data_IF_916565367131
#
_entry.id   IF_916565367131
#
_cell.length_a   1.000
_cell.length_b   1.000
_cell.length_c   1.000
_cell.angle_alpha   90.00
_cell.angle_beta   90.00
_cell.angle_gamma   90.00
#
_symmetry.space_group_name_H-M   'P 1'
#
loop_
_entity.id
_entity.type
_entity.pdbx_description
1 polymer ?
#
# COMPACT_ATOMS: atom_id res chain seq x y z
N UNK A 1 24.04 -27.71 -12.16
CA UNK A 1 23.32 -27.28 -13.62
C UNK A 1 24.25 -25.50 -13.35
N UNK A 2 25.16 -25.51 -14.27
CA UNK A 2 26.00 -23.88 -14.09
C UNK A 2 24.73 -22.87 -13.80
N UNK A 3 25.24 -21.96 -12.87
CA UNK A 3 24.39 -20.84 -12.50
C UNK A 3 24.86 -19.86 -13.58
N UNK A 4 23.84 -19.65 -14.27
CA UNK A 4 23.81 -18.58 -15.68
C UNK A 4 23.83 -17.35 -15.29
N UNK A 5 23.61 -17.20 -14.15
CA UNK A 5 23.42 -15.35 -13.61
C UNK A 5 25.25 -14.84 -12.86
N UNK A 6 26.12 -15.40 -12.83
CA UNK A 6 27.09 -15.13 -12.18
C UNK A 6 28.64 -14.40 -13.32
N UNK A 7 28.45 -15.28 -14.85
CA UNK A 7 29.41 -15.04 -14.98
C UNK A 7 29.69 -13.42 -16.30
N UNK A 8 28.17 -12.88 -16.47
CA UNK A 8 28.07 -11.19 -17.13
C UNK A 8 27.89 -10.15 -16.63
N UNK A 9 27.96 -9.97 -15.22
CA UNK A 9 26.96 -8.78 -14.60
C UNK A 9 27.55 -8.22 -13.35
N UNK A 10 29.41 -9.02 -13.01
CA UNK A 10 30.01 -8.67 -11.74
C UNK A 10 28.95 -9.28 -10.90
N UNK A 11 29.80 -9.78 -9.73
CA UNK A 11 29.26 -10.56 -8.62
C UNK A 11 28.17 -9.66 -8.09
N UNK A 12 27.02 -9.87 -7.98
CA UNK A 12 25.51 -9.41 -7.14
C UNK A 12 26.02 -9.96 -5.91
N UNK A 13 25.84 -9.17 -5.12
CA UNK A 13 25.44 -9.67 -3.71
C UNK A 13 24.55 -9.74 -3.12
N UNK A 14 23.70 -11.17 -2.66
CA UNK A 14 22.06 -11.15 -1.75
C UNK A 14 22.96 -11.94 -1.09
N UNK A 15 21.94 -10.96 0.02
CA UNK A 15 22.17 -11.03 1.28
C UNK A 15 20.82 -11.00 2.53
N UNK A 16 21.19 -11.80 2.77
CA UNK A 16 19.34 -11.70 4.09
C UNK A 16 19.48 -10.96 5.65
N UNK A 17 18.68 -9.90 5.74
CA UNK A 17 18.50 -8.54 6.98
C UNK A 17 17.38 -8.47 7.23
N UNK A 18 17.17 -7.42 7.80
CA UNK A 18 15.61 -7.21 8.54
C UNK A 18 15.76 -5.69 7.81
N UNK A 19 16.46 -5.31 7.53
CA UNK A 19 16.53 -3.94 6.79
C UNK A 19 17.30 -3.71 5.82
N UNK A 20 17.74 -2.72 5.08
CA UNK A 20 18.55 -1.99 3.90
C UNK A 20 20.15 -1.71 4.77
N UNK A 21 21.14 -1.90 4.14
CA UNK A 21 22.38 -1.80 4.41
C UNK A 21 22.82 -0.61 5.35
N UNK A 22 22.97 -0.23 6.45
CA UNK A 22 22.93 1.22 6.98
C UNK A 22 24.62 1.55 6.61
N UNK A 23 25.91 0.59 6.48
CA UNK A 23 27.25 0.26 6.06
C UNK A 23 27.55 -0.61 4.96
N UNK A 24 28.97 -0.67 5.01
CA UNK A 24 29.66 -1.52 4.07
C UNK A 24 29.59 -0.67 2.59
N UNK A 25 30.28 -1.28 1.71
CA UNK A 25 30.20 -1.03 0.74
C UNK A 25 29.33 -1.81 -0.52
N UNK A 26 28.63 -1.47 -1.35
CA UNK A 26 27.80 -2.31 -2.28
C UNK A 26 28.00 -1.66 -3.56
N UNK A 27 27.24 -2.53 -4.48
CA UNK A 27 27.26 -2.27 -5.97
C UNK A 27 26.06 -2.26 -6.74
N UNK A 28 25.67 -0.80 -7.13
CA UNK A 28 24.39 -0.89 -8.25
C UNK A 28 23.66 -2.45 -8.46
N UNK A 29 22.27 -2.82 -7.48
CA UNK A 29 21.84 -3.92 -7.78
C UNK A 29 21.96 -5.01 -7.21
N UNK A 30 22.77 -4.97 -6.08
CA UNK A 30 22.98 -5.77 -4.96
C UNK A 30 21.34 -5.97 -4.30
N UNK A 31 21.20 -6.79 -3.63
CA UNK A 31 19.69 -7.26 -3.13
C UNK A 31 20.20 -7.54 -1.67
N UNK A 32 19.24 -6.79 -1.21
CA UNK A 32 18.63 -7.20 0.59
C UNK A 32 17.65 -8.12 0.66
N UNK A 33 17.33 -9.71 1.13
CA UNK A 33 16.14 -9.97 0.94
C UNK A 33 16.22 -10.06 2.74
N UNK A 34 14.84 -9.37 2.57
CA UNK A 34 13.97 -9.46 4.22
C UNK A 34 13.71 -10.92 4.78
N UNK A 35 14.70 -11.23 6.06
CA UNK A 35 14.45 -11.75 6.55
C UNK A 35 13.25 -12.30 7.66
N UNK A 36 12.31 -11.15 7.24
CA UNK A 36 11.25 -11.14 8.89
C UNK A 36 10.14 -10.53 8.36
N UNK A 37 9.80 -10.56 6.92
CA UNK A 37 8.55 -9.84 6.37
C UNK A 37 7.24 -10.10 7.03
N UNK A 38 6.88 -8.77 7.13
CA UNK A 38 5.30 -8.57 7.70
C UNK A 38 4.32 -8.02 6.46
N UNK A 39 3.24 -7.99 6.93
CA UNK A 39 2.04 -7.26 6.05
C UNK A 39 2.77 -5.69 5.97
N UNK A 40 2.39 -4.83 5.04
CA UNK A 40 2.87 -3.62 4.86
C UNK A 40 4.27 -2.92 4.86
N UNK A 41 5.25 -3.98 5.10
CA UNK A 41 6.90 -4.13 5.11
C UNK A 41 8.07 -4.85 3.96
N UNK A 42 8.77 -3.91 4.08
CA UNK A 42 9.48 -4.31 2.25
C UNK A 42 10.14 -5.99 2.46
N UNK A 43 9.38 -6.84 1.10
CA UNK A 43 9.81 -8.16 0.75
C UNK A 43 11.49 -8.05 0.70
N UNK A 44 11.84 -7.05 0.07
CA UNK A 44 13.87 -6.97 0.01
C UNK A 44 14.19 -5.09 -0.23
N UNK A 45 14.97 -5.19 -0.35
CA UNK A 45 16.06 -4.19 -1.12
C UNK A 45 16.51 -3.77 -1.83
N UNK A 46 16.68 -3.14 -3.02
CA UNK A 46 17.78 -2.92 -4.38
C UNK A 46 18.37 -1.84 -4.42
N UNK A 47 19.79 -2.12 -3.99
CA UNK A 47 20.85 -1.19 -4.45
C UNK A 47 20.54 -0.46 -5.56
N UNK A 48 19.97 0.67 -5.29
CA UNK A 48 20.01 1.56 -7.09
C UNK A 48 21.46 2.48 -7.21
N UNK A 49 22.23 2.92 -6.46
CA UNK A 49 23.71 3.85 -6.10
C UNK A 49 24.28 2.98 -5.45
N UNK A 50 25.74 2.13 -5.93
CA UNK A 50 26.25 2.06 -5.02
C UNK A 50 27.68 2.84 -4.41
N UNK A 51 28.07 2.53 -3.69
CA UNK A 51 28.61 3.18 -2.56
C UNK A 51 28.54 2.96 -1.26
N UNK A 52 28.82 3.70 0.06
CA UNK A 52 29.43 3.21 1.06
C UNK A 52 28.32 4.27 2.13
N UNK A 53 27.26 3.65 2.65
CA UNK A 53 26.10 2.34 2.36
C UNK A 53 26.11 2.26 1.06
N UNK A 54 25.83 3.36 0.24
CA UNK A 54 24.90 3.30 -1.07
C UNK A 54 23.62 3.97 -1.16
N UNK A 55 22.69 3.59 -2.12
CA UNK A 55 21.52 4.13 -1.93
C UNK A 55 20.52 3.28 -2.22
N UNK A 56 19.43 2.98 -1.05
CA UNK A 56 18.90 1.50 -1.24
C UNK A 56 17.31 1.60 -1.42
N UNK A 57 16.55 1.24 -2.38
CA UNK A 57 14.96 1.26 -2.34
C UNK A 57 14.25 0.03 -2.31
N UNK A 58 13.73 0.07 -1.30
CA UNK A 58 12.69 -1.07 -1.35
C UNK A 58 11.91 -1.46 -2.37
N UNK A 59 11.41 -2.75 -2.49
CA UNK A 59 11.06 -3.60 -3.77
C UNK A 59 9.20 -3.38 -3.75
N UNK A 60 9.18 -2.83 -2.44
CA UNK A 60 7.67 -2.83 -2.11
C UNK A 60 6.92 -3.89 -1.08
N UNK A 61 6.15 -3.84 -0.24
CA UNK A 61 5.36 -4.25 0.61
C UNK A 61 5.20 -5.83 0.24
N UNK A 62 5.13 -6.74 1.42
CA UNK A 62 4.39 -7.70 1.38
C UNK A 62 2.97 -6.99 1.39
N UNK A 63 1.91 -7.59 0.09
CA UNK A 63 0.87 -7.16 0.03
C UNK A 63 0.17 -8.96 1.14
N UNK A 64 -0.94 -8.16 1.77
CA UNK A 64 -1.85 -9.37 2.70
C UNK A 64 -3.42 -9.68 1.40
N UNK A 65 -3.65 -10.81 1.20
CA UNK A 65 -4.83 -10.94 0.59
C UNK A 65 -5.87 -9.75 0.98
N UNK A 66 -6.53 -10.05 -0.27
CA UNK A 66 -7.30 -8.43 0.00
C UNK A 66 -8.28 -8.36 1.23
N UNK A 67 -8.12 -7.79 2.14
CA UNK A 67 -8.77 -7.52 3.45
C UNK A 67 -10.27 -7.01 3.22
N UNK A 68 -11.32 -7.93 3.18
CA UNK A 68 -12.60 -7.03 2.65
C UNK A 68 -12.92 -7.05 3.73
N UNK A 69 -13.58 -5.51 4.52
CA UNK A 69 -14.41 -4.99 5.47
C UNK A 69 -15.52 -4.68 5.31
N UNK A 70 -16.60 -4.97 5.47
CA UNK A 70 -17.90 -4.91 5.62
C UNK A 70 -18.26 -4.24 6.41
N UNK A 71 -19.12 -2.99 5.87
CA UNK A 71 -19.55 -1.43 6.74
C UNK A 71 -21.18 -1.68 5.99
N UNK A 72 -22.30 -1.86 7.57
CA UNK A 72 -23.86 -1.76 7.46
C UNK A 72 -24.23 -0.16 7.58
N UNK A 73 -23.73 0.42 8.30
CA UNK A 73 -23.91 1.72 8.94
C UNK A 73 -22.92 2.63 8.52
N UNK A 74 -23.00 3.73 9.24
CA UNK A 74 -21.94 5.03 9.26
C UNK A 74 -20.46 4.02 10.12
N UNK A 75 -19.17 4.25 9.63
CA UNK A 75 -18.52 3.51 9.91
C UNK A 75 -16.81 4.11 9.43
N UNK A 76 -16.04 3.85 10.60
CA UNK A 76 -14.50 4.58 9.94
C UNK A 76 -13.52 3.19 9.19
N UNK A 77 -13.44 3.36 8.31
CA UNK A 77 -12.42 2.31 7.55
C UNK A 77 -10.70 2.30 7.74
N UNK A 78 -10.51 1.23 7.71
CA UNK A 78 -8.97 1.41 8.43
C UNK A 78 -8.18 1.67 6.94
N UNK A 79 -7.22 2.45 6.77
CA UNK A 79 -5.97 2.29 5.48
C UNK A 79 -6.03 0.96 5.00
N UNK A 80 -5.35 -0.11 6.25
CA UNK A 80 -4.86 -1.26 5.19
C UNK A 80 -6.29 -1.96 4.54
N UNK A 81 -7.24 -1.61 4.89
CA UNK A 81 -8.66 -2.57 4.13
C UNK A 81 -8.54 -2.34 1.99
N UNK A 82 -8.36 -3.44 1.77
CA UNK A 82 -8.35 -3.26 0.45
C UNK A 82 -9.64 -3.15 -0.71
N UNK A 83 -10.51 -3.62 -0.13
CA UNK A 83 -12.11 -4.22 -0.43
C UNK A 83 -12.86 -3.23 0.47
N UNK A 84 -13.83 -2.44 0.55
CA UNK A 84 -14.92 -2.07 1.18
C UNK A 84 -15.99 -2.07 0.71
N UNK A 85 -16.71 -3.18 1.73
CA UNK A 85 -18.22 -3.79 0.67
C UNK A 85 -19.22 -3.09 1.97
N UNK A 86 -19.92 -2.22 1.14
CA UNK A 86 -21.32 -1.55 1.78
C UNK A 86 -22.29 -2.21 1.90
N UNK A 87 -23.05 -2.67 2.37
CA UNK A 87 -24.17 -3.48 2.30
C UNK A 87 -25.25 -2.54 3.68
N UNK A 88 -26.37 -2.87 3.22
CA UNK A 88 -27.20 -2.34 4.40
C UNK A 88 -28.98 -1.69 3.95
N UNK A 89 -28.99 -0.90 4.61
CA UNK A 89 -31.20 0.16 4.31
C UNK A 89 -30.01 1.75 4.18
N UNK A 90 -30.40 1.88 2.98
CA UNK A 90 -30.07 3.35 2.95
C UNK A 90 -28.44 3.89 3.11
N UNK A 91 -27.96 5.59 2.95
CA UNK A 91 -26.91 5.93 2.68
C UNK A 91 -26.57 6.24 3.83
N UNK A 92 -25.12 6.34 3.93
CA UNK A 92 -24.47 6.38 5.11
C UNK A 92 -23.27 7.13 4.87
N UNK A 93 -22.55 7.96 5.41
CA UNK A 93 -21.04 7.95 5.63
C UNK A 93 -20.09 6.83 6.01
N UNK A 94 -19.08 6.76 5.41
CA UNK A 94 -18.02 5.93 5.58
C UNK A 94 -16.22 6.61 5.72
N UNK A 95 -16.65 6.20 7.10
CA UNK A 95 -14.94 7.59 7.31
C UNK A 95 -13.87 6.52 6.76
N UNK A 96 -12.81 7.57 5.93
CA UNK A 96 -11.67 7.21 5.57
C UNK A 96 -10.39 7.57 6.72
N UNK A 97 -9.85 6.56 6.94
CA UNK A 97 -8.81 6.88 8.00
C UNK A 97 -7.98 8.09 7.51
N UNK A 98 -7.07 8.70 8.50
CA UNK A 98 -6.38 9.81 7.56
C UNK A 98 -4.72 8.51 7.42
N UNK A 99 -4.66 8.98 6.03
CA UNK A 99 -3.27 8.16 5.17
C UNK A 99 -2.66 8.94 6.11
N UNK A 100 -1.25 8.13 5.77
CA UNK A 100 0.03 8.70 6.68
C UNK A 100 1.28 8.45 5.43
N UNK A 101 2.35 9.46 4.95
CA UNK A 101 3.26 8.88 3.87
C UNK A 101 3.65 7.55 4.01
N UNK A 102 3.79 6.99 5.14
CA UNK A 102 3.61 5.01 4.87
C UNK A 102 2.94 4.05 4.51
N UNK A 103 1.84 4.82 4.09
CA UNK A 103 0.66 4.70 3.25
C UNK A 103 0.44 5.12 1.55
N UNK A 104 1.25 5.95 1.62
CA UNK A 104 0.99 6.63 0.39
C UNK A 104 0.85 5.49 -1.03
N UNK A 105 -0.15 5.57 -1.78
CA UNK A 105 -0.51 5.31 -3.06
C UNK A 105 -1.47 3.83 -3.16
N UNK A 106 -1.55 3.28 -1.56
CA UNK A 106 -2.94 2.52 -1.04
C UNK A 106 -4.40 3.18 -2.15
N UNK A 107 -4.82 2.21 -2.57
CA UNK A 107 -6.34 2.08 -2.62
C UNK A 107 -7.16 1.32 -2.19
N UNK A 108 -8.08 2.15 -1.85
CA UNK A 108 -9.04 1.02 -1.43
C UNK A 108 -10.58 1.29 -2.45
N UNK A 109 -10.97 0.00 -2.55
CA UNK A 109 -11.93 0.16 -3.26
C UNK A 109 -13.63 -0.36 -2.81
N UNK A 110 -14.37 0.45 -2.55
CA UNK A 110 -15.14 0.72 -2.71
C UNK A 110 -16.03 -0.33 -3.78
N UNK A 111 -17.55 -1.05 -2.81
CA UNK A 111 -18.59 -1.75 -3.23
C UNK A 111 -19.55 -1.20 -2.97
N UNK A 112 -20.37 -0.70 -3.17
CA UNK A 112 -21.90 0.02 -3.22
C UNK A 112 -23.27 -1.13 -3.60
N UNK A 113 -23.32 -1.99 -2.02
CA UNK A 113 -24.90 -2.52 -2.45
C UNK A 113 -25.54 -2.70 -1.56
N UNK A 114 -25.58 -1.49 -1.03
CA UNK A 114 -26.52 -0.91 0.04
C UNK A 114 -27.68 -0.18 -0.75
N UNK A 115 -28.97 0.06 -0.21
CA UNK A 115 -30.44 0.70 -1.19
C UNK A 115 -29.94 2.47 -1.11
N UNK A 116 -29.06 2.83 -0.58
CA UNK A 116 -28.71 4.47 -0.73
C UNK A 116 -27.40 4.25 -1.41
N UNK A 117 -27.21 5.82 -1.57
CA UNK A 117 -25.87 6.32 -1.78
C UNK A 117 -24.94 6.84 -0.92
N UNK A 118 -23.66 6.01 -0.49
CA UNK A 118 -22.75 6.11 0.71
C UNK A 118 -22.07 7.73 0.00
N UNK A 119 -21.75 8.12 0.97
CA UNK A 119 -20.39 9.01 0.93
C UNK A 119 -18.95 8.75 2.00
N UNK A 120 -17.88 9.10 1.40
CA UNK A 120 -16.69 9.02 1.71
C UNK A 120 -16.74 10.23 2.37
N UNK A 121 -16.22 10.19 3.48
CA UNK A 121 -16.03 11.00 4.42
C UNK A 121 -14.28 11.33 5.04
N UNK A 122 -13.60 12.21 5.12
CA UNK A 122 -12.29 12.15 5.30
C UNK A 122 -12.18 12.21 6.80
N UNK A 123 -11.40 11.41 7.82
CA UNK A 123 -11.43 11.85 9.31
C UNK A 123 -10.47 12.99 9.45
N UNK A 124 -10.46 13.51 10.65
CA UNK A 124 -10.00 15.00 11.05
C UNK A 124 -8.87 15.01 10.14
N UNK A 125 -8.33 16.38 9.54
CA UNK A 125 -7.07 16.74 9.17
C UNK A 125 -6.86 16.06 8.13
N UNK A 126 -8.00 15.48 7.68
CA UNK A 126 -7.45 15.08 6.17
C UNK A 126 -8.52 15.44 5.37
N UNK A 127 -8.69 15.32 3.87
CA UNK A 127 -9.54 15.37 2.75
C UNK A 127 -9.85 14.21 1.50
N UNK A 128 -10.77 13.86 1.44
CA UNK A 128 -11.46 13.37 0.07
C UNK A 128 -11.12 14.52 -1.13
N UNK A 129 -10.50 14.71 -1.88
CA UNK A 129 -10.41 14.89 -3.11
C UNK A 129 -11.14 14.71 -4.18
N UNK A 130 -12.06 14.51 -5.33
CA UNK A 130 -13.16 14.40 -5.89
C UNK A 130 -14.76 14.31 -5.60
N UNK A 131 -15.37 13.22 -6.31
CA UNK A 131 -16.44 12.82 -6.38
C UNK A 131 -16.34 12.09 -4.99
N UNK A 132 -16.78 12.52 -3.76
CA UNK A 132 -17.24 11.50 -2.46
C UNK A 132 -18.29 10.65 -2.39
N UNK A 133 -19.17 10.58 -3.40
CA UNK A 133 -20.28 9.68 -3.41
C UNK A 133 -20.12 8.37 -4.19
N UNK A 134 -20.82 7.66 -3.45
CA UNK A 134 -20.87 6.28 -4.42
C UNK A 134 -22.38 5.72 -4.89
N UNK A 135 -23.15 5.84 -5.75
CA UNK A 135 -24.50 5.18 -5.72
C UNK A 135 -24.68 3.71 -5.91
N UNK A 136 -26.21 3.34 -5.44
CA UNK A 136 -26.00 1.89 -5.09
C UNK A 136 -25.62 1.02 -6.05
N UNK A 137 -25.64 -0.37 -6.23
CA UNK A 137 -24.62 -0.94 -6.98
C UNK A 137 -23.62 -0.46 -8.08
N UNK A 138 -23.03 0.45 -7.62
CA UNK A 138 -21.78 1.12 -8.05
C UNK A 138 -20.18 0.94 -7.10
N UNK A 139 -19.50 0.60 -7.63
CA UNK A 139 -18.01 1.00 -7.07
C UNK A 139 -17.38 2.21 -7.02
N UNK A 140 -16.63 2.42 -6.40
CA UNK A 140 -15.77 3.93 -5.95
C UNK A 140 -14.26 3.67 -5.92
N UNK A 141 -13.35 3.95 -6.43
CA UNK A 141 -11.59 3.93 -5.89
C UNK A 141 -11.37 5.21 -5.50
N UNK A 142 -10.58 4.84 -4.01
CA UNK A 142 -9.76 6.35 -3.61
C UNK A 142 -8.44 5.07 -3.48
N UNK A 143 -7.64 6.50 -3.65
CA UNK A 143 -6.19 6.39 -3.87
C UNK A 143 -5.57 7.85 -2.85
N UNK A 144 -4.76 6.66 -1.58
CA UNK A 144 -4.00 7.84 -0.80
C UNK A 144 -2.83 8.72 -1.87
N UNK A 145 -2.39 9.95 -1.27
CA UNK A 145 -1.01 10.37 -1.73
C UNK A 145 -0.22 10.15 0.02
N UNK A 146 -0.56 9.86 0.83
CA UNK A 146 0.29 9.96 2.15
C UNK A 146 -0.74 11.02 3.30
N UNK A 147 -1.62 11.91 2.64
CA UNK A 147 -1.94 12.92 3.39
C UNK A 147 -3.35 13.52 3.28
N UNK A 148 -4.02 12.84 1.66
CA UNK A 148 -5.45 12.95 1.13
C UNK A 148 -5.72 11.67 0.53
N UNK A 149 -7.02 11.54 0.51
CA UNK A 149 -8.00 10.71 -1.06
C UNK A 149 -8.54 10.96 -1.53
N UNK A 150 -8.02 10.37 -2.67
CA UNK A 150 -8.19 10.77 -4.32
C UNK A 150 -9.17 10.07 -4.48
N UNK A 151 -10.49 10.60 -5.41
CA UNK A 151 -10.86 9.77 -5.84
C UNK A 151 -9.99 9.26 -7.72
N UNK A 152 -9.86 8.17 -7.89
CA UNK A 152 -9.59 7.56 -9.06
C UNK A 152 -10.57 6.34 -10.03
#
# INVERSE_FOLDING_TARGET
>A
MPNFLQEDYGVRNSIADTAAPGSGSWNAMDMVVNTAPAVATPVSWVCVTGGSPGTWKSTGPLQDVATVTTVTAAANVPVASNIVLVTGSGGHNVTLAAPTAANGGTVLNFVNTSSGTITAVAASGTQVVGVATSATNTSANFKSSGTSWYRV
#
